data_IF_353250583501
#
_entry.id   IF_353250583501
#
_cell.length_a   1.000
_cell.length_b   1.000
_cell.length_c   1.000
_cell.angle_alpha   90.00
_cell.angle_beta   90.00
_cell.angle_gamma   90.00
#
_symmetry.space_group_name_H-M   'P 1'
#
loop_
_entity.id
_entity.type
_entity.pdbx_description
1 polymer ?
#
# COMPACT_ATOMS: atom_id res chain seq x y z
N UNK A 1 50.33 -36.06 -35.89
CA UNK A 1 49.15 -36.69 -34.86
C UNK A 1 49.53 -35.85 -33.52
N UNK A 2 48.91 -34.34 -33.18
CA UNK A 2 47.93 -34.16 -32.69
C UNK A 2 47.59 -34.40 -30.97
N UNK A 3 48.14 -33.65 -30.57
CA UNK A 3 47.78 -33.29 -29.06
C UNK A 3 46.60 -33.17 -28.97
N UNK A 4 45.99 -33.24 -27.62
CA UNK A 4 44.90 -32.49 -26.95
C UNK A 4 44.51 -33.35 -25.45
N UNK A 5 44.58 -32.59 -24.66
CA UNK A 5 44.27 -32.53 -23.23
C UNK A 5 43.70 -31.26 -22.93
N UNK A 6 42.58 -30.74 -23.35
CA UNK A 6 41.71 -29.60 -23.10
C UNK A 6 41.61 -29.79 -21.60
N UNK A 7 41.24 -28.90 -20.56
CA UNK A 7 40.64 -28.68 -19.15
C UNK A 7 39.29 -28.27 -19.26
N UNK A 8 38.79 -29.27 -18.55
CA UNK A 8 37.03 -29.09 -18.23
C UNK A 8 37.28 -27.69 -17.01
N UNK A 9 37.15 -26.63 -17.37
CA UNK A 9 36.72 -25.31 -16.65
C UNK A 9 35.33 -25.26 -16.59
N UNK A 10 34.43 -26.11 -15.83
CA UNK A 10 33.61 -25.88 -14.77
C UNK A 10 33.06 -24.15 -14.83
N UNK A 11 32.70 -23.16 -15.85
CA UNK A 11 32.63 -22.19 -15.55
C UNK A 11 30.63 -21.56 -15.53
N UNK A 12 30.98 -21.64 -13.73
CA UNK A 12 29.58 -21.67 -13.08
C UNK A 12 29.27 -19.94 -13.30
N UNK A 13 28.07 -19.71 -14.19
CA UNK A 13 27.92 -18.43 -14.52
C UNK A 13 26.86 -18.57 -13.65
N UNK A 14 27.35 -17.56 -12.16
CA UNK A 14 26.09 -16.95 -11.35
C UNK A 14 25.56 -15.66 -12.16
N UNK A 15 24.58 -16.01 -12.88
CA UNK A 15 23.92 -15.40 -13.37
C UNK A 15 23.10 -14.53 -11.75
N UNK A 16 23.61 -13.61 -11.31
CA UNK A 16 22.24 -12.57 -10.16
C UNK A 16 21.66 -11.92 -11.18
N UNK A 17 20.48 -12.78 -11.02
CA UNK A 17 19.24 -12.38 -11.36
C UNK A 17 19.16 -11.04 -10.11
N UNK A 18 19.12 -9.90 -11.21
CA UNK A 18 18.29 -8.64 -10.58
C UNK A 18 16.75 -9.34 -9.28
N UNK A 19 17.41 -9.12 -8.38
CA UNK A 19 16.00 -9.41 -7.57
C UNK A 19 15.51 -7.87 -7.85
N UNK A 20 14.26 -7.94 -8.48
CA UNK A 20 13.22 -7.01 -8.94
C UNK A 20 12.99 -6.55 -7.41
N UNK A 21 13.12 -5.70 -6.33
CA UNK A 21 12.37 -5.79 -5.71
C UNK A 21 10.91 -5.60 -5.65
N UNK A 22 9.98 -6.80 -5.42
CA UNK A 22 8.57 -6.82 -5.35
C UNK A 22 8.15 -5.89 -4.60
N UNK A 23 7.80 -4.80 -4.83
CA UNK A 23 6.87 -4.19 -4.01
C UNK A 23 5.93 -4.68 -3.03
N UNK A 24 5.86 -5.22 -2.08
CA UNK A 24 5.06 -5.71 -0.91
C UNK A 24 3.81 -5.07 -0.98
N UNK A 25 4.27 -3.50 -0.44
CA UNK A 25 2.81 -3.13 -0.21
C UNK A 25 2.12 -2.52 -1.95
N UNK A 26 1.01 -2.59 -2.27
CA UNK A 26 0.86 -2.39 -3.66
C UNK A 26 -0.57 -1.38 -3.40
N UNK A 27 -0.37 -0.25 -4.66
CA UNK A 27 -1.74 0.57 -4.44
C UNK A 27 -3.00 0.09 -5.20
N UNK A 28 -4.05 -0.42 -4.53
CA UNK A 28 -5.26 -0.82 -4.91
C UNK A 28 -5.85 -0.40 -6.16
N UNK A 29 -6.56 -0.35 -6.76
CA UNK A 29 -7.46 0.72 -7.96
C UNK A 29 -8.58 1.33 -7.19
N UNK A 30 -8.97 2.32 -7.25
CA UNK A 30 -9.83 3.22 -7.10
C UNK A 30 -10.80 2.38 -7.47
N UNK A 31 -11.97 2.42 -6.43
CA UNK A 31 -13.00 1.10 -6.83
C UNK A 31 -14.60 2.32 -7.86
N UNK A 32 -14.34 3.61 -8.15
CA UNK A 32 -15.25 4.51 -8.99
C UNK A 32 -13.76 5.08 -9.72
N UNK A 33 -14.60 6.09 -10.78
CA UNK A 33 -13.97 6.90 -11.71
C UNK A 33 -13.40 8.55 -10.61
N UNK A 34 -12.31 8.78 -11.00
CA UNK A 34 -11.93 9.85 -9.76
C UNK A 34 -12.83 11.00 -10.26
N UNK A 35 -13.31 11.02 -11.15
CA UNK A 35 -15.04 12.25 -11.06
C UNK A 35 -16.44 11.85 -10.44
N UNK A 36 -15.65 10.55 -9.95
CA UNK A 36 -17.35 10.50 -9.06
C UNK A 36 -17.97 10.25 -8.06
N UNK A 37 -17.11 11.76 -6.97
CA UNK A 37 -17.50 12.12 -6.15
C UNK A 37 -17.94 14.03 -6.55
N UNK A 38 -17.77 14.08 -7.43
CA UNK A 38 -18.27 15.32 -7.90
C UNK A 38 -19.71 15.95 -7.47
N UNK A 39 -20.09 16.70 -7.34
CA UNK A 39 -19.23 17.95 -6.75
C UNK A 39 -18.67 18.26 -5.54
N UNK A 40 -18.64 17.27 -4.62
CA UNK A 40 -18.45 17.01 -2.86
C UNK A 40 -17.07 17.29 -3.12
N UNK A 41 -16.14 15.97 -3.49
CA UNK A 41 -14.52 16.07 -4.03
C UNK A 41 -14.64 16.16 -5.56
N UNK A 42 -13.56 17.29 -6.35
CA UNK A 42 -13.43 17.39 -7.47
C UNK A 42 -12.30 16.34 -8.26
N UNK A 43 -12.41 16.20 -9.47
CA UNK A 43 -11.64 15.18 -9.95
C UNK A 43 -10.30 15.49 -9.50
N UNK A 44 -9.11 16.79 -9.68
CA UNK A 44 -8.08 16.87 -9.67
C UNK A 44 -7.70 16.60 -8.36
N UNK A 45 -8.70 16.81 -6.86
CA UNK A 45 -8.10 16.28 -5.86
C UNK A 45 -8.13 15.09 -6.03
N UNK A 46 -8.65 14.15 -6.85
CA UNK A 46 -8.52 12.45 -6.55
C UNK A 46 -7.44 12.44 -7.38
N UNK A 47 -7.36 12.88 -8.49
CA UNK A 47 -5.79 12.32 -9.31
C UNK A 47 -4.68 12.84 -8.28
N UNK A 48 -5.16 13.56 -7.75
CA UNK A 48 -3.43 13.91 -6.80
C UNK A 48 -3.00 13.15 -5.96
N UNK A 49 -4.63 13.05 -5.20
CA UNK A 49 -4.36 12.56 -3.87
C UNK A 49 -4.43 10.93 -3.70
N UNK A 50 -4.75 10.98 -4.67
CA UNK A 50 -4.57 8.98 -4.72
C UNK A 50 -3.40 8.90 -5.67
N UNK A 51 -3.76 9.42 -6.87
CA UNK A 51 -2.61 9.35 -7.96
C UNK A 51 -1.19 9.66 -7.91
N UNK A 52 -0.65 10.36 -6.44
CA UNK A 52 0.17 10.89 -6.32
C UNK A 52 0.69 10.61 -4.79
N UNK A 53 -0.22 11.23 -3.81
CA UNK A 53 0.16 11.54 -2.50
C UNK A 53 0.02 9.52 -1.98
N UNK A 54 -1.06 9.02 -1.98
CA UNK A 54 -1.43 7.32 -1.43
C UNK A 54 0.24 6.34 -2.13
N UNK A 55 0.25 7.18 -3.36
CA UNK A 55 1.34 6.23 -4.07
C UNK A 55 2.36 6.70 -3.23
N UNK A 56 2.86 7.75 -2.88
CA UNK A 56 3.94 8.24 -2.50
C UNK A 56 4.13 7.78 -1.03
N UNK A 57 3.41 7.33 0.12
CA UNK A 57 3.21 6.40 1.29
C UNK A 57 3.49 5.13 1.03
N UNK A 58 3.25 4.66 -0.35
CA UNK A 58 3.83 3.20 -0.85
C UNK A 58 4.56 2.73 -1.01
N UNK A 59 5.30 4.12 -1.91
CA UNK A 59 6.86 4.03 -2.61
C UNK A 59 7.74 4.01 -1.48
N UNK A 60 7.54 4.64 -0.46
CA UNK A 60 8.35 5.43 0.54
C UNK A 60 8.39 4.31 1.85
N UNK A 61 7.18 3.56 2.04
CA UNK A 61 6.67 2.10 3.01
C UNK A 61 7.75 1.02 2.74
N UNK A 62 7.35 0.98 1.32
CA UNK A 62 8.44 0.10 0.52
C UNK A 62 9.63 0.24 0.77
N UNK A 63 10.12 1.37 0.31
CA UNK A 63 11.75 1.46 0.79
C UNK A 63 11.90 1.25 2.55
N UNK A 64 11.44 2.11 3.21
CA UNK A 64 11.61 2.04 4.88
C UNK A 64 11.83 0.50 5.21
N UNK A 65 10.83 -0.73 4.51
CA UNK A 65 10.90 -1.75 5.07
C UNK A 65 11.42 -3.40 4.33
N UNK A 66 12.14 -2.85 3.46
CA UNK A 66 13.30 -3.34 2.33
C UNK A 66 14.11 -3.81 3.53
N UNK A 67 14.22 -5.40 3.37
CA UNK A 67 15.19 -5.91 4.29
C UNK A 67 14.79 -6.39 5.57
N UNK A 68 13.91 -5.56 6.33
CA UNK A 68 13.37 -5.42 7.73
C UNK A 68 12.39 -6.87 7.67
N UNK A 69 12.25 -7.21 8.78
CA UNK A 69 10.88 -7.93 9.31
C UNK A 69 9.60 -7.54 8.56
N UNK A 70 9.21 -6.09 8.74
CA UNK A 70 8.29 -5.64 8.68
C UNK A 70 8.08 -6.12 7.03
N UNK A 71 8.31 -5.95 6.19
CA UNK A 71 8.47 -6.60 4.94
C UNK A 71 7.91 -7.83 4.42
N UNK A 72 7.38 -8.54 5.34
CA UNK A 72 6.47 -9.64 5.30
C UNK A 72 5.33 -9.38 5.58
N UNK A 73 5.36 -8.13 6.05
CA UNK A 73 3.54 -7.77 7.25
C UNK A 73 2.60 -7.95 5.88
N UNK A 74 1.41 -8.16 6.35
CA UNK A 74 0.30 -6.91 6.29
C UNK A 74 0.31 -5.76 6.06
N UNK A 75 -0.60 -4.78 5.40
CA UNK A 75 -0.74 -3.20 6.28
C UNK A 75 -1.25 -3.16 7.30
N UNK A 76 -2.42 -4.42 8.02
CA UNK A 76 -2.84 -4.30 8.69
C UNK A 76 -2.37 -4.72 10.10
N UNK A 77 -1.16 -5.95 9.76
CA UNK A 77 -0.30 -6.28 10.70
C UNK A 77 0.73 -5.45 11.21
N UNK A 78 1.44 -4.59 10.08
CA UNK A 78 2.19 -3.70 10.41
C UNK A 78 1.72 -2.71 11.24
N UNK A 79 0.40 -1.95 10.92
CA UNK A 79 0.12 -0.85 11.40
C UNK A 79 -0.63 -1.00 12.91
N UNK A 80 -0.70 -2.92 13.10
CA UNK A 80 -0.95 -2.55 14.54
C UNK A 80 -0.18 -2.90 15.50
N UNK A 81 1.01 -3.28 14.95
CA UNK A 81 2.41 -3.11 15.69
C UNK A 81 3.31 -1.96 15.33
N UNK A 82 2.71 -0.59 15.39
CA UNK A 82 3.20 0.39 15.57
C UNK A 82 3.46 0.65 16.86
N UNK A 83 4.70 1.50 17.40
CA UNK A 83 4.60 1.84 18.33
C UNK A 83 5.00 3.11 18.54
N UNK A 84 5.47 3.76 19.34
CA UNK A 84 6.64 5.33 20.00
C UNK A 84 7.43 5.21 19.55
N UNK A 85 8.31 3.72 19.37
CA UNK A 85 9.61 3.59 19.19
C UNK A 85 10.03 3.21 17.70
N UNK A 86 8.65 2.80 16.92
CA UNK A 86 8.77 2.58 15.67
C UNK A 86 9.01 3.67 14.68
N UNK A 87 10.08 3.11 13.66
CA UNK A 87 10.97 4.46 12.61
C UNK A 87 9.87 5.31 12.08
N UNK A 88 10.10 6.82 12.34
CA UNK A 88 8.91 7.57 11.88
C UNK A 88 8.60 7.38 10.01
N UNK A 89 9.37 6.77 9.54
CA UNK A 89 9.63 6.43 8.07
C UNK A 89 8.64 4.94 7.96
N UNK A 90 8.19 4.07 8.57
CA UNK A 90 7.76 3.22 8.58
C UNK A 90 6.02 3.02 8.89
N UNK A 91 6.42 4.31 10.16
CA UNK A 91 4.89 4.48 10.86
C UNK A 91 4.12 5.93 9.88
N UNK A 92 4.82 6.48 9.33
CA UNK A 92 3.76 7.61 8.65
C UNK A 92 3.57 6.93 7.34
N UNK A 93 4.78 6.53 6.79
CA UNK A 93 4.27 5.67 5.19
C UNK A 93 3.35 4.74 5.26
N UNK A 94 3.40 4.03 6.40
CA UNK A 94 2.20 2.48 7.03
C UNK A 94 1.42 3.01 7.37
N UNK A 95 0.90 4.24 8.16
CA UNK A 95 -0.26 4.58 8.14
C UNK A 95 -0.80 5.63 7.28
N UNK A 96 -0.05 6.17 6.28
CA UNK A 96 -0.61 6.83 5.41
C UNK A 96 -1.18 6.18 4.31
N UNK A 97 -0.54 4.75 3.95
CA UNK A 97 -0.94 3.34 3.47
C UNK A 97 -2.34 3.16 3.62
N UNK A 98 -2.35 2.81 5.32
CA UNK A 98 -4.11 2.23 5.61
C UNK A 98 -4.88 3.00 5.57
N UNK A 99 -4.38 4.43 5.98
CA UNK A 99 -5.57 5.46 6.18
C UNK A 99 -5.88 5.48 4.67
N UNK A 100 -4.92 5.55 3.44
CA UNK A 100 -6.03 6.04 2.26
C UNK A 100 -6.74 5.05 1.47
N UNK A 101 -6.31 4.27 1.82
CA UNK A 101 -6.69 2.40 1.58
C UNK A 101 -8.14 2.56 2.05
N UNK A 102 -8.86 2.79 3.45
CA UNK A 102 -9.47 2.79 4.30
C UNK A 102 -10.86 4.08 3.59
N UNK A 103 -10.00 5.37 3.54
CA UNK A 103 -10.75 6.15 2.59
C UNK A 103 -11.22 5.96 1.64
N UNK A 104 -10.56 5.55 0.69
CA UNK A 104 -11.05 5.29 -0.49
C UNK A 104 -12.33 4.28 -0.51
N UNK A 105 -12.19 2.99 0.15
CA UNK A 105 -13.14 2.16 0.38
C UNK A 105 -14.49 2.83 1.29
N UNK A 106 -14.75 3.66 2.29
CA UNK A 106 -15.69 4.07 2.73
C UNK A 106 -16.59 5.29 2.02
N UNK A 107 -15.87 6.04 1.13
CA UNK A 107 -16.81 6.79 0.01
C UNK A 107 -17.77 6.06 -0.61
N UNK A 108 -18.75 6.87 -0.99
CA UNK A 108 -19.54 6.15 -1.88
C UNK A 108 -20.59 7.22 -2.94
N UNK A 109 -19.85 7.23 -4.18
CA UNK A 109 -20.52 8.21 -5.16
C UNK A 109 -21.92 8.20 -5.62
N UNK A 110 -22.69 9.39 -5.32
CA UNK A 110 -23.99 9.63 -5.31
C UNK A 110 -24.80 8.95 -4.28
N UNK A 111 -24.07 8.54 -3.60
CA UNK A 111 -25.02 7.40 -2.13
C UNK A 111 -24.43 8.54 -0.98
N UNK A 112 -25.46 8.29 -0.12
CA UNK A 112 -25.15 9.19 1.35
C UNK A 112 -26.66 9.34 1.82
N UNK A 113 -26.75 9.81 3.00
CA UNK A 113 -28.33 9.96 4.14
C UNK A 113 -27.50 8.72 5.15
N UNK A 114 -28.76 8.63 6.21
CA UNK A 114 -28.77 7.95 7.26
C UNK A 114 -28.30 6.85 7.60
N UNK A 115 -27.52 6.41 8.51
CA UNK A 115 -27.37 5.06 8.59
C UNK A 115 -28.45 4.41 8.55
N UNK A 116 -28.41 2.79 8.60
CA UNK A 116 -29.53 2.01 8.97
C UNK A 116 -28.90 0.64 10.30
N UNK A 117 -30.15 0.13 11.01
CA UNK A 117 -30.08 -0.95 11.09
C UNK A 117 -29.14 -0.90 12.79
N UNK A 118 -28.42 -1.77 13.21
CA UNK A 118 -27.97 -1.48 14.13
C UNK A 118 -27.08 -0.81 14.29
N UNK A 119 -26.49 0.20 13.33
CA UNK A 119 -25.75 0.82 13.49
C UNK A 119 -26.24 2.53 13.49
N UNK A 120 -27.38 2.39 12.87
CA UNK A 120 -28.26 3.65 13.37
C UNK A 120 -28.34 4.09 14.81
N UNK A 121 -29.24 2.34 15.18
CA UNK A 121 -29.59 2.20 16.45
C UNK A 121 -28.42 2.90 18.06
N UNK A 122 -27.15 2.04 17.54
CA UNK A 122 -25.96 2.06 18.09
C UNK A 122 -25.80 4.10 18.18
N UNK A 123 -25.62 4.70 16.84
CA UNK A 123 -25.23 6.12 17.37
C UNK A 123 -26.34 6.82 17.62
N UNK A 124 -27.79 6.40 17.58
CA UNK A 124 -28.87 7.08 18.39
C UNK A 124 -28.71 7.16 19.80
N UNK A 125 -28.63 5.82 20.51
CA UNK A 125 -28.45 5.30 21.36
C UNK A 125 -27.17 6.22 22.36
N UNK A 126 -25.72 6.36 21.78
CA UNK A 126 -24.88 7.12 22.17
C UNK A 126 -24.83 8.43 22.22
N UNK A 127 -25.54 9.03 21.13
CA UNK A 127 -25.29 10.22 20.71
C UNK A 127 -26.25 11.12 20.71
N UNK A 128 -27.47 10.70 20.82
CA UNK A 128 -29.13 11.11 20.32
C UNK A 128 -29.75 11.30 19.44
#
# INVERSE_FOLDING_TARGET
>A
MTTNFLRNALVVVLTAGSLQAIAQFTQAPLPYAPEALEPSIDKATMEIHYGRHHKAYITNLNTAVAGKPEEKLSIDALVKGITKETAPAIRNNGGGHWNHTFFWNIMAPGKGGMPSGELAAAITKEFG
#
